data_IF_097836196272
#
_entry.id   IF_097836196272
#
_cell.length_a   1.000
_cell.length_b   1.000
_cell.length_c   1.000
_cell.angle_alpha   90.00
_cell.angle_beta   90.00
_cell.angle_gamma   90.00
#
_symmetry.space_group_name_H-M   'P 1'
#
loop_
_entity.id
_entity.type
_entity.pdbx_description
1 polymer ?
#
# COMPACT_ATOMS: atom_id res chain seq x y z
N UNK A 1 -30.80 30.64 -3.25
CA UNK A 1 -29.89 29.80 -3.71
C UNK A 1 -28.53 29.55 -2.69
N UNK A 2 -28.63 27.78 -3.01
CA UNK A 2 -28.20 26.80 -2.09
C UNK A 2 -26.98 26.26 -2.64
N UNK A 3 -25.68 26.43 -2.64
CA UNK A 3 -24.51 26.46 -2.82
C UNK A 3 -24.20 24.97 -2.53
N UNK A 4 -24.98 23.80 -3.06
CA UNK A 4 -24.28 22.16 -2.75
C UNK A 4 -22.65 22.55 -3.63
N UNK A 5 -21.56 22.64 -2.21
CA UNK A 5 -20.82 22.39 -2.12
C UNK A 5 -20.66 20.69 -2.30
N UNK A 6 -20.62 20.08 -3.29
CA UNK A 6 -20.77 18.62 -4.14
C UNK A 6 -18.61 18.38 -3.41
N UNK A 7 -19.01 18.14 -2.30
CA UNK A 7 -18.02 16.96 -2.01
C UNK A 7 -17.84 16.08 -2.60
N UNK A 8 -17.48 15.91 -3.99
CA UNK A 8 -17.29 14.47 -4.81
C UNK A 8 -16.50 14.51 -4.22
N UNK A 9 -16.65 12.66 -3.58
CA UNK A 9 -15.72 12.18 -2.93
C UNK A 9 -14.50 11.55 -4.12
N UNK A 10 -13.41 11.37 -3.90
CA UNK A 10 -12.25 10.86 -4.76
C UNK A 10 -12.79 9.41 -5.58
N UNK A 11 -12.85 9.36 -6.91
CA UNK A 11 -13.34 8.52 -7.89
C UNK A 11 -12.76 7.44 -7.50
N UNK A 12 -12.85 6.29 -7.40
CA UNK A 12 -12.01 5.09 -6.90
C UNK A 12 -10.74 4.90 -7.69
N UNK A 13 -10.47 5.30 -8.72
CA UNK A 13 -9.36 5.34 -9.50
C UNK A 13 -8.47 6.66 -9.19
N UNK A 14 -8.93 7.90 -8.10
CA UNK A 14 -7.74 8.15 -7.97
C UNK A 14 -7.71 7.79 -6.29
N UNK A 15 -8.42 7.37 -5.52
CA UNK A 15 -8.58 6.59 -4.25
C UNK A 15 -7.48 5.27 -4.48
N UNK A 16 -7.73 4.69 -5.17
CA UNK A 16 -6.20 3.81 -6.10
C UNK A 16 -5.22 3.98 -5.99
N UNK A 17 -5.01 5.36 -6.83
CA UNK A 17 -3.92 5.88 -7.00
C UNK A 17 -2.88 6.00 -5.75
N UNK A 18 -3.69 7.36 -4.93
CA UNK A 18 -3.64 7.68 -3.84
C UNK A 18 -2.88 6.66 -2.81
N UNK A 19 -3.57 5.57 -2.62
CA UNK A 19 -3.34 4.40 -2.13
C UNK A 19 -2.33 3.42 -2.15
N UNK A 20 -1.96 3.24 -3.41
CA UNK A 20 -0.34 2.73 -4.10
C UNK A 20 0.44 3.55 -3.88
N UNK A 21 0.60 4.81 -3.90
CA UNK A 21 1.49 5.60 -3.71
C UNK A 21 1.64 5.62 -2.07
N UNK A 22 0.94 5.61 -0.89
CA UNK A 22 1.17 5.74 0.20
C UNK A 22 1.66 4.18 0.47
N UNK A 23 1.52 3.26 0.22
CA UNK A 23 2.19 2.16 0.20
C UNK A 23 3.27 1.92 -0.30
N UNK A 24 3.85 2.79 -1.40
CA UNK A 24 5.25 2.47 -1.95
C UNK A 24 5.87 3.41 -0.86
N UNK A 25 5.37 4.29 -0.40
CA UNK A 25 5.91 5.86 0.90
C UNK A 25 6.09 4.96 2.07
N UNK A 26 5.45 4.08 2.52
CA UNK A 26 5.59 2.73 3.78
C UNK A 26 6.89 2.06 3.19
N UNK A 27 6.45 1.88 2.28
CA UNK A 27 8.38 0.68 1.67
C UNK A 27 9.27 1.06 1.49
N UNK A 28 9.13 2.61 1.31
CA UNK A 28 10.61 3.42 1.30
C UNK A 28 10.84 3.87 2.75
N UNK A 29 9.83 3.85 3.73
CA UNK A 29 10.74 4.07 4.95
C UNK A 29 10.77 2.98 5.43
N UNK A 30 10.60 1.63 5.56
CA UNK A 30 10.14 0.92 6.29
C UNK A 30 11.73 0.52 6.48
N UNK A 31 12.37 0.50 5.61
CA UNK A 31 14.13 -0.04 6.55
C UNK A 31 14.59 1.21 7.54
N UNK A 32 14.15 2.24 7.72
CA UNK A 32 14.18 3.29 8.90
C UNK A 32 13.47 2.60 9.73
N UNK A 33 12.16 2.16 10.11
CA UNK A 33 10.80 1.81 11.13
C UNK A 33 11.35 0.66 11.41
N UNK A 34 12.09 -0.50 10.76
CA UNK A 34 12.69 -1.57 11.62
C UNK A 34 14.13 -1.07 12.50
N UNK A 35 14.71 0.01 12.03
CA UNK A 35 15.78 0.45 12.67
C UNK A 35 15.38 1.09 14.21
N UNK A 36 14.09 1.66 13.87
CA UNK A 36 13.93 2.73 14.88
C UNK A 36 13.30 1.71 15.97
N UNK A 37 12.50 0.80 15.80
CA UNK A 37 11.06 -0.12 16.38
C UNK A 37 12.27 -1.40 17.04
N UNK A 38 13.44 -1.63 16.16
CA UNK A 38 14.10 -2.74 16.76
C UNK A 38 13.49 -4.47 16.48
N UNK A 39 12.30 -4.39 15.51
CA UNK A 39 11.38 -5.47 15.33
C UNK A 39 11.82 -5.76 13.34
N UNK A 40 12.36 -6.88 13.47
CA UNK A 40 12.38 -7.28 12.45
C UNK A 40 11.29 -7.85 11.28
N UNK A 41 10.23 -7.15 11.15
CA UNK A 41 8.91 -7.45 10.55
C UNK A 41 9.24 -6.52 8.85
N UNK A 42 8.75 -7.67 8.11
CA UNK A 42 8.60 -7.54 6.71
C UNK A 42 7.54 -7.66 5.71
N UNK A 43 6.45 -6.54 6.01
CA UNK A 43 5.52 -7.08 4.91
C UNK A 43 5.61 -7.50 3.76
N UNK A 44 6.36 -7.70 2.70
CA UNK A 44 6.96 -7.93 1.56
C UNK A 44 7.40 -9.22 1.65
N UNK A 45 8.33 -9.22 2.80
CA UNK A 45 8.66 -11.10 3.08
C UNK A 45 7.46 -11.78 3.39
N UNK A 46 6.87 -11.28 4.23
CA UNK A 46 5.18 -12.15 4.37
C UNK A 46 4.49 -12.56 3.34
N UNK A 47 4.02 -11.59 2.62
CA UNK A 47 3.21 -11.69 1.80
C UNK A 47 4.19 -12.42 0.40
N UNK A 48 5.47 -11.98 0.19
CA UNK A 48 5.81 -12.98 -1.08
C UNK A 48 6.04 -14.19 -0.73
N UNK A 49 6.94 -14.43 0.47
CA UNK A 49 6.83 -15.98 0.64
C UNK A 49 5.87 -16.43 0.91
N UNK A 50 4.34 -16.59 1.35
CA UNK A 50 3.22 -16.53 1.21
C UNK A 50 2.90 -17.40 0.10
N UNK A 51 3.22 -16.72 -1.03
CA UNK A 51 3.09 -17.02 -2.38
C UNK A 51 4.01 -17.61 -3.14
N UNK A 52 5.23 -17.29 -3.02
CA UNK A 52 6.07 -17.70 -3.87
C UNK A 52 7.77 -18.22 -2.78
N UNK A 53 7.58 -19.11 -1.99
CA UNK A 53 8.49 -19.22 -0.64
C UNK A 53 9.90 -19.41 -1.43
N UNK A 54 10.13 -20.14 -2.57
CA UNK A 54 11.08 -19.74 -3.14
C UNK A 54 11.57 -19.42 -4.69
N UNK A 55 10.59 -18.31 -5.06
CA UNK A 55 10.68 -17.53 -6.33
C UNK A 55 11.13 -16.30 -6.19
N UNK A 56 11.04 -15.61 -6.63
CA UNK A 56 10.71 -13.61 -7.01
C UNK A 56 10.07 -13.04 -5.67
N UNK A 57 10.14 -13.90 -4.42
CA UNK A 57 9.22 -13.59 -3.19
C UNK A 57 9.79 -11.98 -3.07
N UNK A 58 10.72 -11.25 -3.28
CA UNK A 58 10.89 -9.70 -3.01
C UNK A 58 9.68 -9.12 -3.98
N UNK A 59 9.91 -9.22 -5.11
CA UNK A 59 9.05 -8.97 -6.16
C UNK A 59 7.66 -9.06 -6.31
N UNK A 60 7.30 -10.11 -5.81
CA UNK A 60 5.77 -10.34 -5.50
C UNK A 60 5.34 -9.79 -4.39
N UNK A 61 5.95 -10.01 -2.99
CA UNK A 61 5.39 -8.86 -2.10
C UNK A 61 5.32 -7.44 -2.65
N UNK A 62 6.19 -6.80 -3.00
CA UNK A 62 5.90 -5.39 -3.28
C UNK A 62 4.84 -4.96 -3.80
N UNK A 63 5.01 -5.65 -5.53
CA UNK A 63 3.65 -5.75 -5.80
C UNK A 63 2.31 -6.20 -5.53
N UNK A 64 2.33 -6.85 -4.60
CA UNK A 64 1.06 -7.47 -3.34
C UNK A 64 0.97 -6.17 -2.69
N UNK A 65 1.95 -5.60 -1.92
CA UNK A 65 1.50 -4.52 -1.31
C UNK A 65 0.72 -3.38 -1.78
N UNK A 66 1.94 -2.94 -2.99
CA UNK A 66 1.15 -1.96 -3.48
C UNK A 66 -0.46 -1.99 -4.32
N UNK A 67 -0.81 -3.32 -4.84
CA UNK A 67 -2.08 -3.71 -4.63
C UNK A 67 -2.98 -3.67 -3.34
N UNK A 68 -2.54 -3.81 -2.70
CA UNK A 68 -3.02 -3.49 -1.60
C UNK A 68 -3.62 -2.33 -0.94
N UNK A 69 -2.88 -1.53 -1.12
CA UNK A 69 -2.88 0.01 -1.55
C UNK A 69 -3.80 0.44 -2.07
N UNK A 70 -3.46 -0.20 -3.29
CA UNK A 70 -4.54 0.34 -4.56
C UNK A 70 -6.02 -0.27 -4.20
N UNK A 71 -6.48 -1.21 -3.29
CA UNK A 71 -7.39 -1.87 -3.31
C UNK A 71 -8.63 -1.32 -2.22
N UNK A 72 -7.35 -1.19 -1.20
CA UNK A 72 -7.94 -0.29 0.09
C UNK A 72 -8.14 1.39 -0.22
N UNK A 73 -7.85 2.17 -0.98
CA UNK A 73 -7.29 3.44 -1.69
C UNK A 73 -8.62 3.80 -2.21
N UNK A 74 -9.04 2.46 -2.88
CA UNK A 74 -10.48 2.82 -3.90
C UNK A 74 -11.69 2.72 -3.45
N UNK A 75 -11.66 1.82 -2.17
CA UNK A 75 -12.50 1.45 -1.01
C UNK A 75 -12.83 2.41 -0.06
N UNK A 76 -11.87 3.32 -0.05
CA UNK A 76 -12.24 4.13 1.70
C UNK A 76 -11.48 5.53 1.37
N UNK A 77 -10.77 5.79 0.05
CA UNK A 77 -10.38 7.18 -0.14
C UNK A 77 -10.96 7.69 -1.38
#
# INVERSE_FOLDING_TARGET
MRIQKRTTMPSPGVGAAAGSIAAAAWLALHPLTRRVSGIDFDDTRLLGRMVVPNGPWRLVGTVMHLVNGAVFGALFV
#
